data_IF_562066091383
#
_entry.id   IF_562066091383
#
_cell.length_a   1.000
_cell.length_b   1.000
_cell.length_c   1.000
_cell.angle_alpha   90.00
_cell.angle_beta   90.00
_cell.angle_gamma   90.00
#
_symmetry.space_group_name_H-M   'P 1'
#
loop_
_entity.id
_entity.type
_entity.pdbx_description
1 polymer ?
#
# COMPACT_ATOMS: atom_id res chain seq x y z
N UNK A 1 0.46 12.19 4.15
CA UNK A 1 0.00 13.19 5.41
C UNK A 1 0.80 13.93 5.65
N UNK A 2 0.69 15.08 6.24
CA UNK A 2 1.61 16.08 7.14
C UNK A 2 2.04 15.71 8.27
N UNK A 3 2.43 14.89 8.89
CA UNK A 3 2.12 15.01 10.53
C UNK A 3 2.42 13.61 10.98
N UNK A 4 3.27 13.30 11.90
CA UNK A 4 3.44 12.11 12.67
C UNK A 4 1.97 11.51 13.59
N UNK A 5 0.75 11.84 12.94
CA UNK A 5 -0.35 11.41 13.64
C UNK A 5 -0.33 10.15 14.36
N UNK A 6 -0.15 9.04 13.54
CA UNK A 6 0.01 7.71 13.94
C UNK A 6 1.28 7.45 14.71
N UNK A 7 1.95 8.07 14.96
CA UNK A 7 3.45 7.61 15.65
C UNK A 7 3.02 7.37 17.09
N UNK A 8 2.19 8.52 17.40
CA UNK A 8 2.03 8.87 18.89
C UNK A 8 1.19 7.73 19.11
N UNK A 9 -0.25 7.20 18.39
CA UNK A 9 -1.11 6.28 18.76
C UNK A 9 -0.24 5.11 18.54
N UNK A 10 0.58 4.37 18.03
CA UNK A 10 1.03 3.71 17.86
C UNK A 10 2.11 2.82 18.78
N UNK A 11 3.07 4.00 19.21
CA UNK A 11 3.98 4.03 20.35
C UNK A 11 2.66 3.87 21.61
N UNK A 12 1.43 4.44 22.15
CA UNK A 12 1.13 4.23 23.03
C UNK A 12 0.34 3.23 23.03
N UNK A 13 0.13 2.32 22.19
CA UNK A 13 -0.48 0.81 22.06
C UNK A 13 0.28 0.27 21.97
N UNK A 14 1.87 0.28 22.21
CA UNK A 14 2.91 -0.88 22.07
C UNK A 14 2.56 -1.24 20.88
N UNK A 15 2.84 -0.41 19.27
CA UNK A 15 2.77 -0.67 18.06
C UNK A 15 4.14 -1.13 17.52
N UNK A 16 4.71 -0.89 16.41
CA UNK A 16 5.53 -0.61 15.81
C UNK A 16 5.24 0.28 14.20
N UNK A 17 6.21 1.15 15.19
CA UNK A 17 6.21 2.21 14.03
C UNK A 17 7.36 2.24 12.89
N UNK A 18 7.50 2.19 11.89
CA UNK A 18 8.22 1.54 10.62
C UNK A 18 8.42 2.91 9.31
N UNK A 19 8.71 3.97 9.88
CA UNK A 19 9.16 5.07 8.70
C UNK A 19 10.07 4.41 7.54
N UNK A 20 9.13 4.96 6.51
CA UNK A 20 9.96 4.34 5.00
C UNK A 20 10.13 5.82 4.50
N UNK A 21 11.66 6.34 4.21
CA UNK A 21 12.10 7.51 3.35
C UNK A 21 13.61 7.57 3.18
N UNK A 22 13.78 8.45 2.50
CA UNK A 22 15.01 8.12 1.51
C UNK A 22 16.43 8.68 2.80
N UNK A 23 15.89 9.12 4.25
CA UNK A 23 17.02 9.16 5.16
C UNK A 23 16.21 8.32 6.58
N UNK A 24 15.53 6.99 5.97
CA UNK A 24 15.31 6.64 7.31
C UNK A 24 16.61 5.17 7.20
N UNK A 25 16.64 4.27 8.29
CA UNK A 25 16.94 2.93 8.05
C UNK A 25 16.49 2.02 7.72
N UNK A 26 15.62 1.82 7.63
CA UNK A 26 14.13 1.07 7.57
C UNK A 26 14.04 1.04 6.28
N UNK A 27 14.24 -0.26 5.32
CA UNK A 27 14.62 -0.62 4.36
C UNK A 27 14.05 -1.51 4.05
N UNK A 28 12.83 -1.79 2.69
CA UNK A 28 11.97 -2.92 2.15
C UNK A 28 12.69 -3.27 0.91
N UNK A 29 12.87 -4.36 0.56
CA UNK A 29 13.58 -4.54 -0.63
C UNK A 29 12.28 -5.29 -1.99
N UNK A 30 12.27 -4.35 -2.69
CA UNK A 30 10.69 -4.74 -3.73
C UNK A 30 11.31 -5.77 -4.67
N UNK A 31 12.54 -5.83 -4.26
CA UNK A 31 12.97 -7.53 -5.49
C UNK A 31 13.21 -8.93 -4.60
N UNK A 32 12.59 -8.54 -3.43
CA UNK A 32 12.50 -9.54 -2.37
C UNK A 32 11.49 -10.57 -2.45
N UNK A 33 11.45 -11.82 -3.12
CA UNK A 33 10.64 -12.74 -3.13
C UNK A 33 10.47 -13.21 -1.27
N UNK A 34 9.25 -13.10 -0.85
CA UNK A 34 8.60 -13.34 0.53
C UNK A 34 8.30 -15.16 0.68
N UNK A 35 8.52 -15.44 1.60
CA UNK A 35 8.34 -16.93 1.92
C UNK A 35 7.14 -17.38 2.23
N UNK A 36 6.31 -17.52 0.85
CA UNK A 36 5.00 -17.79 1.63
C UNK A 36 4.79 -19.24 2.17
N UNK A 37 4.57 -19.37 3.25
CA UNK A 37 4.49 -20.83 3.70
C UNK A 37 2.91 -21.37 3.13
N UNK A 38 2.79 -22.65 2.71
CA UNK A 38 2.01 -23.29 1.97
C UNK A 38 0.70 -23.06 2.74
N UNK A 39 -0.10 -22.73 1.63
CA UNK A 39 -1.68 -22.32 2.17
C UNK A 39 -2.41 -23.13 2.58
N UNK A 40 -3.44 -23.39 3.45
CA UNK A 40 -3.92 -24.36 4.16
C UNK A 40 -4.79 -25.19 2.79
N UNK A 41 -5.19 -24.46 1.86
CA UNK A 41 -5.34 -24.85 0.37
C UNK A 41 -4.52 -25.67 -0.50
N UNK A 42 -3.25 -26.14 -0.65
CA UNK A 42 -2.01 -25.79 -0.89
C UNK A 42 -1.87 -27.95 -0.19
N UNK A 43 -2.76 -27.77 1.05
CA UNK A 43 -2.40 -28.86 1.75
C UNK A 43 -3.62 -29.81 1.64
N UNK A 44 -4.82 -29.16 1.27
CA UNK A 44 -6.00 -29.81 0.97
C UNK A 44 -6.00 -30.42 -0.28
N UNK A 45 -6.18 -29.27 -1.60
CA UNK A 45 -5.94 -29.84 -2.65
C UNK A 45 -5.30 -30.31 -3.47
N UNK A 46 -4.02 -30.38 -2.59
CA UNK A 46 -2.85 -31.53 -3.42
C UNK A 46 -2.12 -31.87 -4.94
N UNK A 47 -2.93 -30.69 -5.64
CA UNK A 47 -2.29 -30.62 -7.05
C UNK A 47 -2.73 -29.38 -7.61
N UNK A 48 -2.41 -28.16 -6.99
CA UNK A 48 -2.54 -26.99 -8.06
C UNK A 48 -0.97 -26.78 -8.63
N UNK A 49 -1.00 -26.93 -9.40
CA UNK A 49 0.37 -26.13 -10.50
C UNK A 49 0.87 -25.01 -9.61
N UNK A 50 1.77 -25.50 -9.47
CA UNK A 50 2.83 -24.57 -8.66
C UNK A 50 3.06 -23.33 -9.47
N UNK A 51 2.40 -22.12 -9.10
CA UNK A 51 2.87 -20.95 -9.75
C UNK A 51 4.02 -20.64 -9.07
N UNK A 52 4.92 -20.21 -10.59
CA UNK A 52 6.36 -19.49 -9.82
C UNK A 52 6.05 -18.57 -9.18
N UNK A 53 6.66 -18.44 -8.45
CA UNK A 53 7.00 -17.07 -7.31
C UNK A 53 7.69 -16.08 -8.03
N UNK A 54 8.63 -16.52 -8.54
CA UNK A 54 9.50 -15.76 -9.29
C UNK A 54 8.43 -14.58 -10.79
N UNK A 55 7.39 -16.29 -11.18
CA UNK A 55 6.87 -14.76 -12.42
C UNK A 55 5.89 -14.33 -11.90
N UNK A 56 5.05 -14.07 -10.29
CA UNK A 56 4.28 -13.84 -9.72
C UNK A 56 4.93 -12.87 -9.21
N UNK A 57 6.40 -12.12 -8.87
CA UNK A 57 7.41 -11.33 -8.29
C UNK A 57 7.43 -10.41 -9.51
N UNK A 58 8.26 -10.64 -10.44
CA UNK A 58 7.96 -9.94 -12.11
C UNK A 58 7.34 -9.18 -12.43
N UNK A 59 5.73 -9.72 -12.33
CA UNK A 59 4.59 -8.73 -12.72
C UNK A 59 4.81 -7.82 -11.20
N UNK A 60 4.73 -8.10 -10.04
CA UNK A 60 4.34 -6.99 -9.42
C UNK A 60 5.91 -5.62 -9.66
N UNK A 61 7.13 -6.14 -10.43
CA UNK A 61 8.06 -5.16 -9.95
C UNK A 61 7.49 -4.44 -11.50
N UNK A 62 6.74 -5.31 -12.66
CA UNK A 62 6.72 -4.16 -13.49
C UNK A 62 5.53 -3.16 -13.46
N UNK A 63 4.87 -3.46 -12.50
CA UNK A 63 4.02 -2.04 -11.91
C UNK A 63 4.98 -1.05 -10.92
N UNK A 64 5.73 -1.81 -10.26
CA UNK A 64 6.30 -1.00 -9.73
C UNK A 64 7.67 0.45 -10.48
N UNK A 65 7.91 -0.43 -11.86
CA UNK A 65 8.54 0.61 -13.01
C UNK A 65 7.90 1.07 -13.53
N UNK A 66 6.07 0.74 -14.07
CA UNK A 66 5.21 1.51 -14.62
C UNK A 66 4.97 2.73 -13.80
N UNK A 67 5.06 2.84 -12.51
CA UNK A 67 4.89 3.84 -11.63
C UNK A 67 6.55 4.77 -11.62
N UNK A 68 7.27 3.83 -11.55
CA UNK A 68 8.83 4.77 -12.07
C UNK A 68 8.69 5.59 -13.15
N UNK A 69 8.70 5.21 -14.31
CA UNK A 69 8.85 5.06 -15.45
C UNK A 69 7.38 4.95 -16.51
N UNK A 70 6.12 6.12 -16.29
CA UNK A 70 5.23 6.00 -16.62
C UNK A 70 5.38 6.01 -18.26
N UNK A 71 5.93 6.42 -18.87
CA UNK A 71 6.34 7.01 -20.54
C UNK A 71 6.93 5.31 -20.97
N UNK A 72 7.05 4.56 -20.08
CA UNK A 72 8.40 3.19 -20.92
C UNK A 72 6.93 2.57 -21.53
N UNK A 73 7.82 2.39 -22.86
CA UNK A 73 7.41 1.85 -24.11
C UNK A 73 7.11 0.34 -24.15
N UNK A 74 6.48 -0.15 -24.98
CA UNK A 74 6.31 -2.03 -25.24
C UNK A 74 7.64 -2.14 -25.21
N UNK A 75 8.65 -2.16 -25.65
CA UNK A 75 10.02 -2.59 -26.26
C UNK A 75 10.74 -2.70 -24.82
N UNK A 76 10.85 -1.35 -23.94
CA UNK A 76 11.39 -1.26 -22.72
C UNK A 76 10.94 -2.43 -21.79
N UNK A 77 9.55 -2.49 -21.64
CA UNK A 77 8.91 -3.39 -21.17
C UNK A 77 9.41 -5.18 -21.00
N UNK A 78 9.19 -5.47 -22.55
CA UNK A 78 10.25 -6.76 -22.35
C UNK A 78 12.07 -6.60 -22.21
N UNK A 79 12.70 -5.56 -23.03
CA UNK A 79 13.98 -5.71 -21.73
C UNK A 79 14.14 -5.35 -20.45
N UNK A 80 13.31 -4.66 -20.36
CA UNK A 80 12.89 -4.91 -18.28
C UNK A 80 12.48 -6.44 -17.95
N UNK A 81 11.88 -6.95 -18.36
CA UNK A 81 11.38 -8.54 -18.47
C UNK A 81 12.08 -9.32 -18.27
N UNK A 82 13.17 -9.46 -19.38
CA UNK A 82 14.81 -9.90 -19.82
C UNK A 82 15.71 -9.98 -18.57
N UNK A 83 15.90 -8.67 -18.55
CA UNK A 83 16.73 -7.73 -17.45
C UNK A 83 16.53 -8.36 -15.54
N UNK A 84 15.06 -8.83 -15.79
CA UNK A 84 14.47 -8.89 -14.25
C UNK A 84 15.27 -10.59 -14.27
N UNK A 85 14.87 -11.06 -15.50
CA UNK A 85 14.99 -12.79 -15.12
C UNK A 85 16.57 -13.21 -15.05
N UNK A 86 17.17 -12.22 -15.86
CA UNK A 86 18.65 -12.14 -16.13
C UNK A 86 19.61 -11.91 -14.56
N UNK A 87 18.93 -11.16 -14.01
CA UNK A 87 19.29 -10.57 -12.37
C UNK A 87 18.86 -11.48 -11.41
N UNK A 88 17.73 -12.53 -11.44
CA UNK A 88 17.53 -13.07 -10.34
C UNK A 88 18.40 -14.64 -10.72
N UNK A 89 18.83 -14.63 -12.04
CA UNK A 89 19.11 -15.60 -12.51
C UNK A 89 20.78 -15.56 -11.74
N UNK A 90 21.20 -14.18 -11.79
CA UNK A 90 22.54 -14.39 -11.33
C UNK A 90 22.99 -14.92 -10.10
N UNK A 91 21.49 -15.00 -9.21
CA UNK A 91 21.80 -15.31 -7.71
C UNK A 91 21.08 -16.89 -7.87
N UNK A 92 21.29 -17.22 -8.83
CA UNK A 92 20.70 -19.10 -9.07
C UNK A 92 18.91 -19.07 -8.72
N UNK A 93 18.47 -18.12 -8.98
CA UNK A 93 16.86 -18.07 -8.80
C UNK A 93 16.39 -18.18 -10.49
N UNK A 94 15.40 -19.37 -10.31
CA UNK A 94 15.04 -19.25 -11.56
C UNK A 94 13.27 -19.68 -11.77
N UNK A 95 12.32 -20.06 -12.64
CA UNK A 95 10.89 -20.05 -12.11
C UNK A 95 10.53 -20.80 -11.79
N UNK A 96 11.74 -22.33 -11.64
CA UNK A 96 11.28 -23.28 -10.30
C UNK A 96 11.25 -23.15 -8.81
N UNK A 97 10.64 -23.25 -7.81
CA UNK A 97 9.83 -22.35 -6.65
C UNK A 97 11.48 -23.01 -5.84
N UNK A 98 11.86 -24.60 -6.20
CA UNK A 98 12.77 -24.84 -5.25
C UNK A 98 14.44 -24.25 -5.76
N UNK A 99 14.45 -23.23 -6.50
CA UNK A 99 15.81 -22.46 -6.73
C UNK A 99 15.73 -21.46 -5.71
N UNK A 100 14.83 -20.88 -5.11
CA UNK A 100 14.67 -20.25 -3.95
C UNK A 100 15.30 -20.82 -2.93
N UNK A 101 15.67 -21.84 -2.79
CA UNK A 101 16.52 -22.53 -1.71
C UNK A 101 18.09 -22.78 -1.77
N UNK A 102 18.69 -22.82 -1.07
CA UNK A 102 19.95 -23.16 -1.12
C UNK A 102 20.23 -24.46 -1.08
N UNK A 103 21.71 -25.29 -0.89
CA UNK A 103 22.32 -26.19 -0.67
C UNK A 103 21.24 -27.02 0.51
N UNK A 104 21.59 -26.30 2.03
CA UNK A 104 21.15 -26.08 3.47
C UNK A 104 19.59 -25.95 3.27
N UNK A 105 18.70 -25.95 2.53
CA UNK A 105 17.50 -25.69 2.72
C UNK A 105 17.29 -24.17 2.99
N UNK A 106 18.50 -23.37 3.36
CA UNK A 106 17.93 -21.72 3.92
C UNK A 106 17.31 -21.43 2.46
N UNK A 107 16.86 -20.24 2.94
CA UNK A 107 16.18 -18.96 2.07
C UNK A 107 17.50 -18.73 1.07
N UNK A 108 17.56 -18.30 -0.07
CA UNK A 108 18.20 -17.21 -0.83
C UNK A 108 18.63 -15.98 -0.37
N UNK A 109 19.79 -15.37 -0.28
CA UNK A 109 19.87 -13.77 -0.35
C UNK A 109 18.70 -13.52 -1.93
N UNK A 110 17.90 -12.60 -2.02
CA UNK A 110 17.11 -12.03 -2.72
C UNK A 110 18.34 -10.68 -3.56
N UNK A 111 17.91 -10.54 -4.77
CA UNK A 111 18.57 -9.30 -5.35
C UNK A 111 17.90 -8.03 -5.08
N UNK A 112 18.95 -7.15 -4.94
CA UNK A 112 18.80 -5.61 -4.70
C UNK A 112 18.14 -4.66 -6.29
N UNK A 113 18.07 -3.70 -6.15
CA UNK A 113 17.98 -2.78 -7.40
C UNK A 113 19.26 -2.37 -7.78
N UNK A 114 20.03 -2.71 -6.94
CA UNK A 114 21.63 -2.63 -7.43
C UNK A 114 22.17 -3.44 -8.69
N UNK A 115 21.87 -4.83 -8.14
CA UNK A 115 22.20 -6.25 -8.61
C UNK A 115 21.53 -5.95 -10.89
N UNK A 116 20.25 -5.20 -10.39
CA UNK A 116 19.38 -4.81 -11.66
C UNK A 116 20.20 -3.95 -12.52
N UNK A 117 20.58 -2.40 -11.64
CA UNK A 117 21.24 -2.02 -12.26
C UNK A 117 22.33 -1.96 -13.17
N UNK A 118 23.39 -3.20 -12.23
CA UNK A 118 24.17 -3.51 -13.24
C UNK A 118 23.99 -4.32 -13.99
N UNK A 119 22.95 -5.08 -14.40
CA UNK A 119 22.33 -5.77 -15.39
C UNK A 119 22.15 -4.96 -17.01
N UNK A 120 20.87 -3.71 -16.60
CA UNK A 120 20.77 -2.57 -17.43
C UNK A 120 21.54 -2.03 -18.15
N UNK A 121 22.63 -1.45 -17.12
CA UNK A 121 23.88 -0.59 -17.52
C UNK A 121 24.62 -1.36 -18.70
N UNK A 122 24.59 -2.83 -19.12
CA UNK A 122 24.88 -3.21 -20.13
C UNK A 122 24.78 -2.55 -21.25
N UNK A 123 23.68 -2.76 -21.36
CA UNK A 123 23.13 -2.64 -22.78
C UNK A 123 22.75 -1.33 -22.97
N UNK A 124 23.27 -0.66 -24.20
CA UNK A 124 22.72 0.95 -24.83
C UNK A 124 21.04 1.08 -25.01
N UNK A 125 20.47 -0.35 -25.16
CA UNK A 125 18.91 -0.14 -25.30
C UNK A 125 18.15 -0.09 -24.07
N UNK A 126 18.91 -0.31 -22.31
CA UNK A 126 18.18 -0.56 -21.36
C UNK A 126 19.19 0.84 -20.67
N UNK A 127 19.91 1.73 -21.22
CA UNK A 127 20.61 2.76 -20.55
C UNK A 127 19.59 3.64 -19.76
N UNK A 128 18.32 3.37 -20.42
CA UNK A 128 17.41 5.09 -20.26
C UNK A 128 16.94 4.09 -18.56
N UNK A 129 16.59 3.55 -18.52
CA UNK A 129 16.19 2.56 -17.59
C UNK A 129 16.92 2.81 -16.44
N UNK A 130 18.12 2.16 -16.58
CA UNK A 130 19.14 2.27 -16.05
C UNK A 130 19.60 3.63 -15.28
N UNK A 131 19.85 4.94 -15.75
CA UNK A 131 19.99 6.71 -15.79
C UNK A 131 18.65 6.49 -14.39
N UNK A 132 17.23 5.91 -14.86
CA UNK A 132 16.45 6.50 -13.83
C UNK A 132 16.20 5.70 -12.96
N UNK A 133 16.65 4.53 -12.14
CA UNK A 133 17.02 3.69 -11.25
C UNK A 133 18.33 4.06 -10.26
N UNK A 134 18.98 4.74 -11.31
CA UNK A 134 20.39 5.27 -10.48
C UNK A 134 19.90 6.20 -9.57
N UNK A 135 18.56 7.02 -8.86
CA UNK A 135 18.54 7.66 -8.02
C UNK A 135 18.28 6.64 -6.43
N UNK A 136 17.62 5.94 -7.08
CA UNK A 136 17.65 4.74 -6.04
C UNK A 136 18.42 4.42 -5.76
N UNK A 137 19.58 3.82 -6.89
CA UNK A 137 20.66 2.53 -6.22
C UNK A 137 22.06 3.50 -5.50
N UNK A 138 22.12 4.79 -6.65
CA UNK A 138 23.63 5.97 -5.87
C UNK A 138 22.98 7.13 -5.48
N UNK A 139 22.06 7.48 -5.94
CA UNK A 139 21.53 8.89 -5.55
C UNK A 139 21.04 8.91 -4.39
N UNK A 140 19.85 9.99 -4.39
CA UNK A 140 19.38 10.85 -2.84
C UNK A 140 18.14 9.55 -2.05
N UNK A 141 18.12 8.44 -2.88
CA UNK A 141 16.89 7.46 -2.04
C UNK A 141 17.56 6.14 -2.44
N UNK A 142 18.98 6.10 -2.12
CA UNK A 142 20.10 4.67 -2.15
C UNK A 142 19.02 4.00 -0.85
N UNK A 143 18.10 4.22 -0.06
CA UNK A 143 17.56 3.26 1.11
C UNK A 143 16.91 2.15 0.52
N UNK A 144 16.34 2.43 -0.37
CA UNK A 144 15.65 1.46 -1.49
C UNK A 144 16.11 0.72 -2.19
N UNK A 145 17.86 0.46 -2.34
CA UNK A 145 18.53 -0.39 -2.61
C UNK A 145 19.14 -1.21 -1.68
N UNK A 146 18.53 -2.22 -0.53
CA UNK A 146 19.01 -2.48 0.65
C UNK A 146 17.99 -3.56 0.96
N UNK A 147 18.55 -5.10 1.44
CA UNK A 147 18.17 -5.72 1.98
C UNK A 147 17.05 -5.33 2.87
N UNK A 148 15.62 -6.16 2.89
CA UNK A 148 14.49 -5.31 4.02
C UNK A 148 15.01 -6.08 4.88
N UNK A 149 14.96 -5.51 6.56
CA UNK A 149 15.40 -5.14 7.26
C UNK A 149 14.52 -4.59 8.70
N UNK A 150 12.77 -4.45 7.72
CA UNK A 150 11.83 -4.50 9.26
C UNK A 150 11.04 -5.61 9.23
N UNK A 151 9.98 -5.91 9.89
CA UNK A 151 9.08 -7.09 10.38
C UNK A 151 7.87 -6.42 10.68
N UNK A 152 7.09 -7.37 10.29
CA UNK A 152 5.46 -6.68 10.25
C UNK A 152 4.68 -8.21 11.49
N UNK A 153 5.68 -8.19 12.49
CA UNK A 153 5.45 -9.54 13.62
C UNK A 153 4.36 -9.05 14.60
N UNK A 154 4.17 -7.25 14.51
CA UNK A 154 3.35 -6.78 15.79
C UNK A 154 2.04 -6.52 15.49
N UNK A 155 1.24 -6.81 16.63
CA UNK A 155 -0.22 -6.39 16.53
C UNK A 155 -0.90 -4.99 15.77
N UNK A 156 -0.08 -4.24 15.83
CA UNK A 156 -0.22 -3.10 15.33
C UNK A 156 0.94 -2.53 14.37
N UNK A 157 0.70 -2.07 13.32
CA UNK A 157 2.36 -1.55 12.34
C UNK A 157 1.48 -0.31 11.90
N UNK A 158 2.56 0.54 12.12
CA UNK A 158 2.08 1.76 10.98
C UNK A 158 3.46 1.87 10.04
N UNK A 159 2.98 1.72 8.79
CA UNK A 159 3.96 1.96 8.00
C UNK A 159 4.03 3.51 7.36
N UNK A 160 4.95 4.53 7.81
CA UNK A 160 4.75 6.02 7.37
C UNK A 160 5.50 6.74 6.40
N UNK A 161 4.64 6.78 5.41
CA UNK A 161 5.95 6.84 3.88
C UNK A 161 5.43 8.98 3.93
N UNK A 162 5.08 9.67 4.67
CA UNK A 162 5.00 11.03 4.85
C UNK A 162 6.11 11.64 4.52
N UNK A 163 7.36 11.31 4.93
CA UNK A 163 8.72 12.69 4.16
C UNK A 163 9.15 12.14 2.75
N UNK A 164 8.10 10.95 1.80
CA UNK A 164 8.41 10.93 0.52
C UNK A 164 7.14 11.79 -0.51
N UNK A 165 7.70 12.17 -1.41
CA UNK A 165 7.65 13.23 -1.71
C UNK A 165 7.18 13.31 -3.57
N UNK A 166 6.40 13.88 -4.56
CA UNK A 166 6.61 13.36 -6.25
C UNK A 166 6.27 12.00 -6.27
N UNK A 167 6.85 11.76 -6.79
CA UNK A 167 7.17 10.29 -8.06
C UNK A 167 7.48 9.25 -6.73
N UNK A 168 8.51 9.46 -5.68
CA UNK A 168 8.94 8.62 -4.91
C UNK A 168 7.63 8.41 -3.88
N UNK A 169 6.80 9.20 -3.70
CA UNK A 169 5.20 8.84 -2.50
C UNK A 169 4.52 7.78 -3.17
N UNK A 170 4.06 7.43 -4.42
CA UNK A 170 3.17 6.64 -5.22
C UNK A 170 4.01 5.40 -5.03
N UNK A 171 5.39 5.48 -5.43
CA UNK A 171 6.35 4.02 -5.63
C UNK A 171 6.84 3.71 -4.00
N UNK A 172 6.84 4.80 -3.03
CA UNK A 172 6.80 3.96 -1.49
C UNK A 172 5.45 3.52 -0.91
N UNK A 173 4.61 3.92 -1.52
CA UNK A 173 3.12 3.61 -1.07
C UNK A 173 2.90 2.25 -1.63
N UNK A 174 3.55 2.21 -2.44
CA UNK A 174 2.95 1.00 -3.34
C UNK A 174 4.12 -0.25 -2.64
N UNK A 175 5.38 -0.28 -2.77
CA UNK A 175 6.14 -0.39 -1.78
C UNK A 175 5.76 -1.15 -0.55
N UNK A 176 5.23 -0.56 0.09
CA UNK A 176 4.61 -0.41 1.51
C UNK A 176 3.07 -1.45 1.22
N UNK A 177 2.62 -1.47 0.58
CA UNK A 177 1.23 -2.10 0.24
C UNK A 177 1.52 -3.23 -0.46
N UNK A 178 2.83 -3.74 -1.09
CA UNK A 178 3.27 -4.78 -1.43
C UNK A 178 3.66 -5.63 -0.91
N UNK A 179 4.33 -5.55 0.36
CA UNK A 179 4.98 -5.69 1.72
C UNK A 179 3.54 -6.04 2.38
N UNK A 180 3.30 -5.20 2.83
CA UNK A 180 1.74 -5.12 4.03
C UNK A 180 0.94 -6.71 3.38
N UNK A 181 0.47 -6.49 1.91
CA UNK A 181 -0.52 -7.57 1.02
C UNK A 181 0.26 -8.78 1.14
N UNK A 182 1.93 -8.98 0.98
CA UNK A 182 2.42 -10.59 0.83
C UNK A 182 2.20 -11.30 2.57
N UNK A 183 2.30 -9.78 3.73
CA UNK A 183 2.27 -10.30 4.85
C UNK A 183 1.07 -10.87 5.43
N UNK A 184 -0.20 -10.80 4.44
CA UNK A 184 -1.55 -10.64 4.71
C UNK A 184 -2.41 -11.95 4.17
N UNK A 185 -1.08 -12.65 2.76
CA UNK A 185 -1.08 -14.02 2.58
C UNK A 185 -0.86 -14.88 3.14
N UNK A 186 0.28 -14.89 4.22
CA UNK A 186 0.98 -15.56 4.78
C UNK A 186 -0.05 -16.54 5.31
N UNK A 187 -0.97 -16.30 6.17
CA UNK A 187 -1.59 -17.18 7.05
C UNK A 187 -3.31 -16.28 6.62
N UNK A 188 -3.98 -17.42 6.53
CA UNK A 188 -5.58 -16.89 6.19
C UNK A 188 -6.27 -17.44 7.57
N UNK A 189 -5.93 -17.94 8.27
CA UNK A 189 -6.54 -18.35 9.46
C UNK A 189 -6.82 -16.71 10.47
N UNK A 190 -5.46 -16.11 10.58
CA UNK A 190 -5.84 -14.99 11.65
C UNK A 190 -6.12 -13.80 10.89
N UNK A 191 -7.18 -13.18 11.86
CA UNK A 191 -7.89 -11.97 11.42
C UNK A 191 -7.43 -10.42 10.97
N UNK A 192 -7.14 -10.09 10.22
CA UNK A 192 -6.18 -8.59 9.81
C UNK A 192 -6.67 -7.45 9.44
N UNK A 193 -6.71 -6.09 9.44
CA UNK A 193 -7.23 -5.07 8.80
C UNK A 193 -5.90 -4.34 8.15
N UNK A 194 -6.17 -4.01 7.14
CA UNK A 194 -5.30 -3.23 5.95
C UNK A 194 -5.79 -1.70 5.81
N UNK A 195 -5.19 -0.54 6.66
CA UNK A 195 -5.90 0.58 6.87
C UNK A 195 -5.10 1.34 5.85
N UNK A 196 -5.61 1.91 4.64
CA UNK A 196 -4.91 2.53 3.52
C UNK A 196 -5.40 4.36 3.42
N UNK A 197 -4.72 4.65 3.80
CA UNK A 197 -4.77 6.35 3.84
C UNK A 197 -4.54 6.68 2.49
N UNK A 198 -4.90 7.98 2.31
CA UNK A 198 -4.94 8.96 0.61
C UNK A 198 -4.50 8.09 -0.25
N UNK A 199 -5.61 6.82 -0.39
CA UNK A 199 -5.23 5.43 -1.44
C UNK A 199 -5.82 6.05 -2.63
N UNK A 200 -6.33 7.41 -2.89
CA UNK A 200 -6.14 7.83 -4.43
C UNK A 200 -5.17 8.02 -4.86
N UNK A 201 -3.95 8.22 -4.09
CA UNK A 201 -2.25 7.96 -4.57
C UNK A 201 -2.06 6.84 -5.51
N UNK A 202 -2.99 5.93 -5.30
CA UNK A 202 -2.71 4.89 -6.16
C UNK A 202 -3.32 4.21 -7.07
N UNK A 203 -4.54 5.15 -7.27
CA UNK A 203 -5.91 4.68 -8.25
C UNK A 203 -6.53 6.15 -8.77
N UNK A 204 -5.88 7.17 -8.36
CA UNK A 204 -6.42 8.30 -9.01
C UNK A 204 -5.27 8.67 -10.24
N UNK A 205 -5.50 9.60 -11.04
CA UNK A 205 -4.89 10.56 -12.40
C UNK A 205 -3.14 10.58 -12.29
N UNK A 206 -2.22 10.73 -10.84
CA UNK A 206 -1.23 10.44 -10.55
C UNK A 206 -0.72 9.40 -10.66
N UNK A 207 -1.66 8.11 -10.72
CA UNK A 207 -0.70 6.80 -10.65
C UNK A 207 -1.05 6.12 -11.72
N UNK A 208 -0.97 5.01 -12.08
CA UNK A 208 -1.32 4.36 -13.68
C UNK A 208 -2.99 3.00 -13.34
N UNK A 209 -2.97 2.19 -14.33
CA UNK A 209 -3.76 1.49 -14.30
C UNK A 209 -3.50 -0.10 -13.27
N UNK A 210 -1.98 -0.05 -13.81
CA UNK A 210 -1.88 -1.75 -13.14
C UNK A 210 -1.49 -1.17 -11.71
N UNK A 211 -1.06 -0.17 -11.44
CA UNK A 211 -1.08 0.05 -9.67
C UNK A 211 -2.74 -0.13 -9.10
N UNK A 212 -3.50 0.83 -10.11
CA UNK A 212 -4.84 0.79 -9.81
C UNK A 212 -5.67 -0.60 -9.39
N UNK A 213 -5.56 -1.48 -10.60
CA UNK A 213 -5.71 -2.92 -10.33
C UNK A 213 -5.26 -3.24 -9.43
N UNK A 214 -4.22 -3.69 -9.18
CA UNK A 214 -3.42 -4.11 -7.93
C UNK A 214 -4.28 -3.93 -6.46
N UNK A 215 -4.36 -2.75 -6.32
CA UNK A 215 -5.50 -1.83 -5.44
C UNK A 215 -6.58 -2.79 -5.29
N UNK A 216 -7.29 -2.76 -6.52
CA UNK A 216 -8.59 -3.05 -6.41
C UNK A 216 -8.76 -4.77 -6.57
N UNK A 217 -7.31 -5.22 -6.75
CA UNK A 217 -7.60 -6.43 -6.65
C UNK A 217 -8.00 -7.04 -5.07
N UNK A 218 -6.65 -6.02 -4.21
CA UNK A 218 -7.02 -6.51 -2.52
C UNK A 218 -8.64 -6.47 -2.20
N UNK A 219 -9.00 -5.12 -2.57
CA UNK A 219 -10.11 -5.12 -1.92
C UNK A 219 -10.91 -6.08 -2.48
N UNK A 220 -11.04 -6.62 -3.52
CA UNK A 220 -11.54 -8.29 -3.75
C UNK A 220 -11.66 -9.11 -3.30
N UNK A 221 -10.27 -9.67 -2.94
CA UNK A 221 -9.77 -11.16 -2.53
C UNK A 221 -9.76 -10.68 -1.17
N UNK A 222 -9.06 -10.12 -0.42
CA UNK A 222 -8.88 -9.79 1.02
C UNK A 222 -9.16 -10.50 1.88
N UNK A 223 -10.85 -10.89 1.64
CA UNK A 223 -11.84 -11.36 2.87
C UNK A 223 -11.33 -13.18 2.39
N UNK A 224 -10.98 -13.26 1.61
CA UNK A 224 -10.68 -14.79 1.13
C UNK A 224 -9.09 -15.09 2.14
N UNK A 225 -8.43 -14.23 2.56
CA UNK A 225 -7.48 -14.65 3.27
C UNK A 225 -7.00 -13.97 4.94
N UNK A 226 -8.97 -14.08 5.33
CA UNK A 226 -9.56 -13.55 6.67
C UNK A 226 -9.08 -12.46 7.03
N UNK A 227 -9.31 -11.51 5.80
CA UNK A 227 -8.49 -9.69 6.15
C UNK A 227 -9.83 -8.78 5.55
N UNK A 228 -9.56 -7.29 6.15
CA UNK A 228 -10.53 -6.44 5.75
C UNK A 228 -9.68 -5.19 5.19
N UNK A 229 -9.96 -4.66 4.07
CA UNK A 229 -9.15 -4.02 3.62
C UNK A 229 -10.35 -2.11 4.00
N UNK A 230 -9.42 -0.97 4.34
CA UNK A 230 -10.70 0.28 4.79
C UNK A 230 -8.96 1.13 4.66
N UNK A 231 -10.17 1.63 3.28
CA UNK A 231 -9.00 2.90 3.07
C UNK A 231 -10.02 4.54 3.26
N UNK A 232 -9.30 5.44 3.18
CA UNK A 232 -9.63 6.83 3.51
C UNK A 232 -9.08 7.88 2.35
N UNK A 233 -10.12 8.72 1.90
CA UNK A 233 -9.46 9.74 1.20
C UNK A 233 -10.19 10.95 1.26
N UNK A 234 -9.63 11.80 1.10
CA UNK A 234 -10.37 13.47 1.40
C UNK A 234 -10.66 14.16 -0.20
N UNK A 235 -10.10 13.47 -1.22
CA UNK A 235 -10.65 14.11 -2.30
C UNK A 235 -10.96 12.95 -2.94
N UNK A 236 -12.35 13.09 -3.58
CA UNK A 236 -13.44 12.08 -4.33
C UNK A 236 -12.66 12.45 -5.38
N UNK A 237 -12.33 13.48 -6.25
CA UNK A 237 -12.30 13.76 -7.52
C UNK A 237 -11.21 12.77 -8.32
N UNK A 238 -9.96 12.84 -7.25
CA UNK A 238 -8.93 12.20 -7.54
C UNK A 238 -9.48 10.61 -6.92
N UNK A 239 -9.87 10.33 -6.43
CA UNK A 239 -10.35 8.99 -5.83
C UNK A 239 -10.92 8.50 -7.36
N UNK A 240 -11.45 9.46 -8.27
CA UNK A 240 -12.62 8.83 -9.21
C UNK A 240 -12.18 9.22 -10.87
N UNK A 241 -10.68 9.79 -10.88
CA UNK A 241 -9.79 10.52 -11.83
C UNK A 241 -9.31 9.73 -13.40
N UNK A 242 -9.22 8.51 -12.53
CA UNK A 242 -8.82 7.25 -13.30
C UNK A 242 -9.55 6.00 -14.05
N UNK A 243 -9.48 6.61 -15.49
CA UNK A 243 -10.61 5.65 -16.42
C UNK A 243 -11.89 5.77 -15.81
N UNK A 244 -12.41 6.72 -16.35
CA UNK A 244 -13.47 7.48 -15.70
C UNK A 244 -14.21 6.61 -14.44
N UNK A 245 -13.29 7.11 -13.35
CA UNK A 245 -14.05 6.09 -12.36
C UNK A 245 -13.78 4.84 -12.03
N UNK A 246 -13.37 4.00 -12.60
CA UNK A 246 -13.42 2.66 -12.95
C UNK A 246 -12.82 1.91 -11.83
N UNK A 247 -11.72 2.53 -11.05
CA UNK A 247 -11.42 1.87 -10.25
C UNK A 247 -11.42 2.15 -8.40
N UNK A 248 -12.04 3.58 -8.76
CA UNK A 248 -12.91 4.42 -7.26
C UNK A 248 -14.12 3.62 -7.18
N UNK A 249 -14.49 3.49 -8.31
CA UNK A 249 -15.95 2.64 -8.28
C UNK A 249 -15.94 1.08 -7.69
N UNK A 250 -15.28 0.31 -8.36
CA UNK A 250 -14.62 -0.83 -8.16
C UNK A 250 -14.44 -1.00 -6.47
N UNK A 251 -14.06 0.08 -6.05
CA UNK A 251 -13.49 0.16 -4.81
C UNK A 251 -14.40 0.14 -4.02
N UNK A 252 -15.37 0.98 -4.13
CA UNK A 252 -16.93 1.55 -3.18
C UNK A 252 -17.49 0.47 -3.58
N UNK A 253 -17.77 -0.57 -4.88
CA UNK A 253 -18.58 -1.63 -5.06
C UNK A 253 -18.29 -3.03 -3.95
N UNK A 254 -16.90 -2.85 -3.90
CA UNK A 254 -16.96 -4.10 -3.00
C UNK A 254 -16.38 -3.78 -1.26
N UNK A 255 -16.70 -2.44 -1.19
CA UNK A 255 -16.98 -2.18 0.36
C UNK A 255 -18.26 -2.10 0.61
N UNK A 256 -18.73 -2.92 2.13
CA UNK A 256 -19.83 -2.63 1.71
C UNK A 256 -20.35 -1.98 2.90
N UNK A 257 -19.15 -1.43 3.85
CA UNK A 257 -19.29 -0.40 4.88
C UNK A 257 -18.71 0.84 4.03
N UNK A 258 -19.71 1.99 4.37
CA UNK A 258 -18.90 3.70 3.90
C UNK A 258 -19.26 4.73 4.84
N UNK A 259 -18.61 5.29 4.99
CA UNK A 259 -18.67 6.18 6.35
C UNK A 259 -18.31 7.71 5.00
N UNK A 260 -19.19 8.54 5.20
CA UNK A 260 -19.27 9.76 4.81
C UNK A 260 -19.14 11.11 5.93
N UNK A 261 -18.16 11.33 6.10
CA UNK A 261 -17.94 12.65 7.13
C UNK A 261 -18.74 13.78 6.39
N UNK A 262 -18.47 15.56 6.60
CA UNK A 262 -17.85 16.20 7.04
C UNK A 262 -17.81 16.79 5.25
N UNK A 263 -18.93 17.34 4.02
CA UNK A 263 -18.26 17.53 2.84
C UNK A 263 -18.81 18.68 2.53
N UNK A 264 -18.11 19.52 1.62
CA UNK A 264 -19.24 20.83 1.07
C UNK A 264 -19.83 20.46 -0.25
N UNK A 265 -20.65 21.14 -0.60
CA UNK A 265 -21.80 21.20 -1.67
C UNK A 265 -21.60 20.50 -3.05
N UNK A 266 -20.40 20.85 -3.05
CA UNK A 266 -20.01 19.98 -4.74
C UNK A 266 -19.34 19.00 -4.62
N UNK A 267 -18.81 18.26 -3.07
CA UNK A 267 -18.10 17.21 -3.06
C UNK A 267 -19.69 16.02 -2.71
N UNK A 268 -20.67 16.42 -2.01
CA UNK A 268 -22.16 16.08 -1.70
C UNK A 268 -22.17 15.99 -2.74
N UNK A 269 -22.70 16.40 -3.77
CA UNK A 269 -23.23 16.05 -4.45
C UNK A 269 -23.02 14.96 -5.76
N UNK A 270 -22.00 14.99 -5.64
CA UNK A 270 -21.00 14.07 -6.46
C UNK A 270 -20.93 12.42 -5.81
N UNK A 271 -20.97 12.77 -4.52
CA UNK A 271 -21.13 11.18 -3.62
C UNK A 271 -22.96 11.11 -3.42
N UNK A 272 -23.38 11.74 -4.03
CA UNK A 272 -24.54 11.99 -4.19
C UNK A 272 -25.25 10.37 -5.43
N UNK A 273 -24.67 10.93 -6.27
CA UNK A 273 -24.63 10.04 -7.31
C UNK A 273 -24.36 8.61 -7.02
N UNK A 274 -22.81 8.42 -6.70
CA UNK A 274 -22.22 7.17 -6.98
C UNK A 274 -22.64 6.33 -5.58
N UNK A 275 -23.51 7.02 -4.17
CA UNK A 275 -24.07 6.48 -3.26
C UNK A 275 -25.49 6.24 -3.59
N UNK A 276 -26.28 6.80 -4.20
CA UNK A 276 -27.74 6.93 -4.45
C UNK A 276 -27.78 7.64 -3.15
N UNK A 277 -27.58 8.59 -2.39
CA UNK A 277 -28.02 9.39 -1.56
C UNK A 277 -29.24 10.15 -1.57
N UNK A 278 -30.35 9.85 -0.77
CA UNK A 278 -31.11 11.06 -0.64
C UNK A 278 -31.01 12.74 -0.48
N UNK A 279 -31.58 13.75 -1.01
CA UNK A 279 -31.44 14.92 -0.66
C UNK A 279 -31.41 15.13 0.55
N UNK A 280 -32.12 14.95 1.26
CA UNK A 280 -32.47 14.86 2.89
C UNK A 280 -30.48 14.36 3.49
N UNK A 281 -30.45 13.26 3.21
CA UNK A 281 -28.73 12.82 3.51
C UNK A 281 -27.96 14.09 3.36
N UNK A 282 -27.71 14.09 1.88
CA UNK A 282 -26.81 15.20 1.11
C UNK A 282 -27.06 16.32 2.26
N UNK A 283 -28.32 17.37 2.65
CA UNK A 283 -28.26 18.22 3.59
C UNK A 283 -27.50 17.73 4.75
N UNK A 284 -28.12 16.67 5.68
CA UNK A 284 -27.02 16.51 6.68
C UNK A 284 -25.80 16.44 6.84
N UNK A 285 -25.15 15.78 5.51
CA UNK A 285 -23.68 15.82 5.20
C UNK A 285 -23.13 17.20 5.28
N UNK A 286 -23.51 18.31 4.40
CA UNK A 286 -23.03 19.77 4.48
C UNK A 286 -22.88 19.83 5.87
N UNK A 287 -24.08 19.19 6.77
CA UNK A 287 -24.04 20.39 7.50
C UNK A 287 -23.45 19.32 9.09
N UNK A 288 -22.95 18.63 9.18
CA UNK A 288 -22.29 17.73 9.34
C UNK A 288 -21.18 18.29 11.09
N UNK A 289 -21.34 18.15 11.94
CA UNK A 289 -20.86 19.07 12.87
C UNK A 289 -19.22 18.30 12.98
N UNK A 290 -17.86 18.59 13.23
CA UNK A 290 -16.89 17.65 14.18
C UNK A 290 -17.32 16.07 14.62
N UNK A 291 -16.86 15.31 14.08
CA UNK A 291 -17.28 13.51 14.91
C UNK A 291 -18.60 13.55 14.25
N UNK A 292 -19.02 13.98 13.97
CA UNK A 292 -20.73 13.40 12.88
C UNK A 292 -20.64 12.66 11.28
N UNK A 293 -21.18 11.40 11.10
CA UNK A 293 -21.05 10.96 10.30
C UNK A 293 -22.53 10.46 9.57
N UNK A 294 -22.27 9.43 8.03
CA UNK A 294 -23.40 8.82 7.42
C UNK A 294 -22.41 7.38 7.58
N UNK A 295 -23.51 6.40 8.08
CA UNK A 295 -22.52 4.82 7.78
C UNK A 295 -24.12 4.69 7.06
N UNK A 296 -23.25 3.83 5.69
CA UNK A 296 -24.02 3.33 4.95
C UNK A 296 -23.85 1.76 5.07
N UNK A 297 -24.71 1.37 5.32
CA UNK A 297 -24.00 -0.98 5.59
C UNK A 297 -25.10 -1.24 4.56
N UNK A 298 -24.84 -2.16 3.03
CA UNK A 298 -25.85 -2.73 2.86
C UNK A 298 -27.11 -1.84 2.32
N UNK A 299 -27.99 -1.86 2.60
CA UNK A 299 -29.41 -0.96 2.60
C UNK A 299 -29.98 -0.18 3.88
N UNK A 300 -29.01 -0.02 4.58
CA UNK A 300 -29.36 1.07 5.50
C UNK A 300 -28.34 2.34 5.77
N UNK A 301 -29.31 2.83 6.12
CA UNK A 301 -27.99 4.27 6.55
C UNK A 301 -28.24 4.79 7.62
N UNK A 302 -27.65 5.63 8.44
CA UNK A 302 -27.54 5.77 9.58
C UNK A 302 -26.76 7.07 9.90
N UNK A 303 -27.06 8.03 10.20
CA UNK A 303 -26.56 9.24 11.04
C UNK A 303 -26.00 8.66 12.47
N UNK A 304 -24.49 9.69 12.64
CA UNK A 304 -23.88 8.53 13.72
C UNK A 304 -23.11 10.15 14.41
N UNK A 305 -22.80 10.12 15.72
CA UNK A 305 -22.16 11.05 16.03
C UNK A 305 -20.96 10.24 17.08
N UNK A 306 -19.24 10.14 15.97
CA UNK A 306 -18.45 9.44 16.68
C UNK A 306 -17.66 10.33 17.85
N UNK A 307 -17.62 10.17 19.22
CA UNK A 307 -16.96 10.07 20.50
C UNK A 307 -16.08 9.34 20.53
N UNK A 308 -14.87 9.38 20.66
CA UNK A 308 -13.35 9.56 21.43
C UNK A 308 -13.67 8.96 22.93
N UNK A 309 -13.57 8.12 23.70
CA UNK A 309 -13.08 8.53 25.04
C UNK A 309 -12.12 9.35 25.11
N UNK A 310 -12.39 9.36 26.70
CA UNK A 310 -10.78 10.34 27.28
C UNK A 310 -9.66 9.59 27.33
N UNK A 311 -9.59 8.31 27.46
CA UNK A 311 -8.45 7.47 26.83
C UNK A 311 -7.77 7.28 25.66
N UNK A 312 -8.61 7.27 24.70
CA UNK A 312 -8.25 7.45 23.19
C UNK A 312 -8.31 9.12 22.75
N UNK A 313 -8.81 9.72 23.69
CA UNK A 313 -8.34 11.05 22.68
C UNK A 313 -6.82 10.99 23.51
N UNK A 314 -6.22 10.61 24.91
CA UNK A 314 -5.09 10.79 24.77
C UNK A 314 -3.88 10.09 24.13
N UNK A 315 -4.77 9.28 23.58
CA UNK A 315 -3.50 8.34 23.10
C UNK A 315 -3.90 8.64 21.21
N UNK A 316 -4.65 9.30 20.82
CA UNK A 316 -4.60 9.97 19.23
C UNK A 316 -5.23 11.42 18.62
N UNK A 317 -5.35 12.74 19.42
CA UNK A 317 -5.05 13.73 19.71
C UNK A 317 -4.22 14.42 18.93
N UNK A 318 -4.51 15.28 17.76
CA UNK A 318 -3.80 16.12 17.13
C UNK A 318 -4.43 17.61 17.20
N UNK A 319 -5.33 17.69 18.30
CA UNK A 319 -5.72 19.11 18.54
C UNK A 319 -4.56 19.86 19.39
N UNK A 320 -4.26 20.85 19.16
CA UNK A 320 -3.17 21.70 19.46
C UNK A 320 -3.44 22.39 21.16
N UNK A 321 -4.46 22.51 21.44
CA UNK A 321 -4.61 22.80 23.25
C UNK A 321 -4.84 21.61 23.63
N UNK A 322 -5.38 20.33 23.21
CA UNK A 322 -5.53 19.33 23.70
C UNK A 322 -3.99 18.65 24.31
N UNK A 323 -3.14 18.92 22.81
CA UNK A 323 -1.76 18.97 23.25
C UNK A 323 -0.70 19.80 24.21
N UNK A 324 -0.96 20.80 24.67
CA UNK A 324 -0.58 21.57 25.34
C UNK A 324 -1.14 21.35 27.10
N UNK A 325 -1.69 21.21 26.96
CA UNK A 325 -3.10 20.47 28.27
C UNK A 325 -2.08 19.46 28.54
N UNK A 326 -1.94 18.37 27.74
CA UNK A 326 -1.26 17.11 28.27
C UNK A 326 0.45 17.37 28.19
N UNK A 327 0.89 18.39 28.18
CA UNK A 327 2.50 18.63 27.92
C UNK A 327 2.66 19.38 29.11
N UNK A 328 1.83 19.93 29.62
CA UNK A 328 1.73 20.98 31.22
C UNK A 328 1.38 19.75 32.13
N UNK A 329 0.59 18.96 31.89
CA UNK A 329 0.12 17.60 33.10
C UNK A 329 1.38 16.89 33.28
N UNK A 330 1.99 16.53 32.23
CA UNK A 330 3.28 15.68 32.47
C UNK A 330 4.58 16.76 33.03
N UNK A 331 4.79 17.74 33.11
CA UNK A 331 5.10 18.84 34.01
C UNK A 331 5.53 19.13 35.53
N UNK A 332 3.92 18.96 35.76
CA UNK A 332 3.29 18.94 36.91
C UNK A 332 3.85 17.45 37.66
#
# INVERSE_FOLDING_TARGET
MKGHEFRRACHNIGGEFIQISPASKNCINIMEIRKNDKTVEDVIDGERAERSELSAKIQRLHIFFSLLIPDMTHEERQLLDEALIQTYAGKGITHQNESLYGETGSYKTMPVLGDLYDVLKKSTETRRMANILNRLVHGSASTFNQQTNVRLDNKYIVLDISELTGDLLTVGMFLALDYVWDKAKEDRTQEKAIFIDEVWQLIGASSNRLAAEFVLEIFKIIRGYGGAAICATQDINDFLSLDDGKYGKGIINNSKTKIVLNLEDEEAQRVQHILNLSDTEIMNITHFARGNGLILTNNNTVTVEFKASGLETEMITTDREQLREMIRRKQE
#
